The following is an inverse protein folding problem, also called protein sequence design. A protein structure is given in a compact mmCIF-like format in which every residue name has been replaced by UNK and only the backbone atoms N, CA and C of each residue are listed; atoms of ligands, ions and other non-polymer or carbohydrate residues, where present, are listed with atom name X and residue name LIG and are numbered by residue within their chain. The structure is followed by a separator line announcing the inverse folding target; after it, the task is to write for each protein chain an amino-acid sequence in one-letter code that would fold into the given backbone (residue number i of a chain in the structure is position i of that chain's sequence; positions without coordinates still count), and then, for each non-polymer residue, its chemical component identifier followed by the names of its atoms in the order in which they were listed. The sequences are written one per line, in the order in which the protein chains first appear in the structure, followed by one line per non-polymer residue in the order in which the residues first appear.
data_IF_696593565397
#
_entry.id   IF_696593565397
#
_cell.length_a   1.000
_cell.length_b   1.000
_cell.length_c   1.000
_cell.angle_alpha   90.00
_cell.angle_beta   90.00
_cell.angle_gamma   90.00
#
_symmetry.space_group_name_H-M   'P 1'
#
loop_
_entity.id
_entity.type
_entity.pdbx_description
1 polymer ?
#
# COMPACT_ATOMS: atom_id res chain seq x y z
N UNK A 1 -7.44 -9.90 14.23
CA UNK A 1 -7.07 -8.66 14.29
C UNK A 1 -7.38 -8.01 13.29
N UNK A 2 -7.45 -6.64 12.44
CA UNK A 2 -7.00 -5.92 11.34
C UNK A 2 -6.01 -5.76 11.14
N UNK A 3 -5.41 -6.13 9.88
CA UNK A 3 -3.96 -5.46 9.41
C UNK A 3 -3.64 -4.12 9.46
N UNK A 4 -4.53 -2.85 9.55
CA UNK A 4 -4.49 -1.66 9.23
C UNK A 4 -3.20 -0.66 9.41
N UNK A 5 -2.09 -0.40 8.83
CA UNK A 5 -0.94 0.62 9.37
C UNK A 5 -1.83 1.67 8.90
N UNK A 6 -1.68 3.03 9.97
CA UNK A 6 -1.88 4.24 9.56
C UNK A 6 -0.69 5.25 10.03
N UNK A 7 -0.36 5.89 8.70
CA UNK A 7 0.57 7.08 9.03
C UNK A 7 0.14 8.25 8.74
N UNK A 8 -0.16 9.21 10.08
CA UNK A 8 -0.77 10.70 9.43
C UNK A 8 1.11 11.72 9.42
N UNK A 9 1.47 12.32 8.33
CA UNK A 9 1.65 13.32 8.18
C UNK A 9 1.40 14.98 8.11
N UNK A 10 2.19 15.31 8.87
CA UNK A 10 1.64 17.12 8.78
C UNK A 10 3.04 18.02 8.64
N UNK A 11 2.56 19.02 7.95
CA UNK A 11 3.72 20.43 7.61
C UNK A 11 4.97 19.58 6.98
N UNK A 12 4.69 18.71 5.93
CA UNK A 12 5.67 18.11 5.14
C UNK A 12 5.66 18.45 3.87
N UNK A 13 4.27 19.79 3.25
CA UNK A 13 4.22 20.34 1.45
C UNK A 13 4.35 19.43 0.40
N UNK A 14 4.12 18.17 0.60
CA UNK A 14 4.68 16.92 -0.49
C UNK A 14 3.36 17.60 -1.36
N UNK A 15 4.13 17.51 -2.79
CA UNK A 15 3.24 17.08 -4.10
C UNK A 15 2.59 15.35 -3.70
N UNK A 16 1.84 15.21 -3.28
CA UNK A 16 0.70 13.56 -3.46
C UNK A 16 1.16 12.72 -4.31
N UNK A 17 0.70 13.41 -5.47
CA UNK A 17 1.37 12.61 -6.72
C UNK A 17 3.13 11.95 -7.13
N UNK A 18 3.68 13.45 -6.70
CA UNK A 18 4.78 13.04 -7.08
C UNK A 18 5.34 12.06 -5.90
N UNK A 19 4.69 11.80 -4.58
CA UNK A 19 5.29 10.96 -3.58
C UNK A 19 4.68 10.08 -3.98
N UNK A 20 3.34 9.74 -4.61
CA UNK A 20 2.99 8.32 -4.87
C UNK A 20 3.92 7.43 -6.46
N UNK A 21 4.50 8.69 -7.24
CA UNK A 21 5.28 7.73 -8.17
C UNK A 21 6.36 7.36 -7.50
N UNK A 22 7.27 8.32 -6.36
CA UNK A 22 8.21 7.58 -5.58
C UNK A 22 8.48 6.63 -4.88
N UNK A 23 6.92 5.98 -4.47
CA UNK A 23 6.63 5.10 -3.85
C UNK A 23 6.22 3.86 -4.39
N UNK A 24 5.99 4.08 -5.91
CA UNK A 24 5.84 3.03 -6.88
C UNK A 24 7.50 3.07 -7.30
N UNK A 25 7.79 3.58 -7.67
CA UNK A 25 9.48 3.57 -8.09
C UNK A 25 10.31 2.88 -7.21
N UNK A 26 10.23 2.96 -6.05
CA UNK A 26 10.91 2.21 -5.11
C UNK A 26 10.27 0.86 -4.96
N UNK A 27 9.29 0.45 -4.72
CA UNK A 27 7.76 -1.33 -4.75
C UNK A 27 8.65 -1.63 -5.95
N UNK A 28 8.61 -1.22 -7.22
CA UNK A 28 9.24 -1.77 -8.44
C UNK A 28 10.81 -2.19 -7.91
N UNK A 29 11.48 -1.30 -7.92
CA UNK A 29 12.92 -1.74 -7.31
C UNK A 29 13.38 -2.87 -6.30
N UNK A 30 12.32 -2.39 -5.37
CA UNK A 30 12.28 -4.08 -4.42
C UNK A 30 11.83 -5.33 -4.97
N UNK A 31 11.23 -5.15 -6.05
CA UNK A 31 10.94 -6.59 -7.22
C UNK A 31 9.38 -6.72 -7.14
N UNK A 32 9.03 -5.40 -6.65
CA UNK A 32 7.03 -5.98 -6.62
C UNK A 32 6.67 -5.83 -7.99
N UNK A 33 5.34 -6.19 -8.61
CA UNK A 33 4.86 -5.71 -9.54
C UNK A 33 3.63 -4.62 -9.18
N UNK A 34 3.47 -3.41 -9.56
CA UNK A 34 2.87 -2.05 -9.16
C UNK A 34 2.03 -2.09 -9.82
N UNK A 35 0.87 -1.46 -9.76
CA UNK A 35 0.00 -0.39 -10.24
C UNK A 35 -0.67 0.31 -9.37
N UNK A 36 -1.31 1.72 -10.25
CA UNK A 36 -1.28 2.90 -8.93
C UNK A 36 -2.92 3.37 -9.70
N UNK A 37 -3.88 3.72 -9.10
CA UNK A 37 -5.24 4.76 -9.82
C UNK A 37 -5.45 5.52 -8.57
N UNK A 38 -5.73 6.99 -9.05
CA UNK A 38 -6.15 8.07 -8.92
C UNK A 38 -7.58 8.03 -8.30
N UNK A 39 -8.32 7.71 -7.12
CA UNK A 39 -9.48 7.61 -6.98
C UNK A 39 -9.83 9.09 -5.90
N UNK A 40 -11.38 9.19 -6.00
CA UNK A 40 -11.97 10.39 -5.22
C UNK A 40 -11.59 10.13 -3.66
N UNK A 41 -11.02 9.45 -2.82
CA UNK A 41 -10.99 9.08 -1.75
C UNK A 41 -8.90 8.82 -1.52
N UNK A 42 -8.33 9.51 -2.45
CA UNK A 42 -7.08 9.08 -2.72
C UNK A 42 -5.91 8.37 -3.15
N UNK A 43 -4.77 8.49 -3.65
CA UNK A 43 -4.30 7.84 -4.59
C UNK A 43 -4.03 6.72 -3.79
N UNK A 44 -4.25 5.50 -4.67
CA UNK A 44 -4.24 3.82 -4.36
C UNK A 44 -3.24 3.68 -5.15
N UNK A 45 -2.02 2.68 -4.15
CA UNK A 45 -1.04 2.10 -5.02
C UNK A 45 -0.84 0.13 -4.95
N UNK A 46 -1.26 -0.65 -5.63
CA UNK A 46 -1.02 -2.00 -5.15
C UNK A 46 0.42 -2.51 -5.83
N UNK A 47 0.79 -3.59 -4.51
CA UNK A 47 1.97 -3.61 -4.82
C UNK A 47 1.71 -5.22 -4.55
N UNK A 48 2.27 -5.88 -5.65
CA UNK A 48 2.38 -7.90 -5.47
C UNK A 48 3.98 -8.32 -5.58
N UNK A 49 3.99 -8.78 -4.83
CA UNK A 49 5.26 -9.45 -4.58
C UNK A 49 5.47 -10.14 -6.02
N UNK A 50 6.42 -10.38 -6.43
CA UNK A 50 6.67 -11.38 -7.31
C UNK A 50 7.72 -12.73 -7.36
N UNK A 51 7.61 -13.54 -8.02
CA UNK A 51 8.88 -14.47 -7.85
C UNK A 51 9.06 -15.70 -6.67
N UNK A 52 10.23 -15.57 -6.50
CA UNK A 52 10.45 -17.11 -5.92
C UNK A 52 10.46 -16.65 -4.19
N UNK A 53 9.70 -15.38 -3.87
CA UNK A 53 8.83 -14.78 -2.38
C UNK A 53 7.99 -14.80 -2.33
N UNK A 54 7.01 -15.92 -3.84
CA UNK A 54 5.61 -16.24 -3.17
C UNK A 54 5.33 -17.18 -2.30
N UNK A 55 6.27 -18.16 -1.54
CA UNK A 55 6.27 -19.66 -1.05
C UNK A 55 5.94 -19.08 0.14
N UNK A 56 5.91 -17.38 0.65
CA UNK A 56 5.68 -17.52 1.76
C UNK A 56 4.20 -17.05 2.23
N UNK A 57 3.90 -16.01 1.35
CA UNK A 57 2.37 -15.60 1.26
C UNK A 57 1.59 -16.11 0.12
N UNK A 58 0.68 -16.51 0.46
CA UNK A 58 -0.57 -16.70 -0.50
C UNK A 58 -0.40 -16.29 -1.50
N UNK A 59 -0.38 -17.13 -2.63
CA UNK A 59 0.07 -16.56 -3.94
C UNK A 59 -0.70 -14.95 -4.97
N UNK A 60 -1.79 -14.69 -4.11
CA UNK A 60 -2.46 -13.79 -4.55
C UNK A 60 -2.57 -12.24 -3.87
N UNK A 61 -1.51 -12.23 -2.77
CA UNK A 61 -1.79 -11.34 -1.76
C UNK A 61 -0.92 -10.01 -2.62
N UNK A 62 -1.47 -8.95 -1.93
CA UNK A 62 -1.13 -7.60 -2.52
C UNK A 62 -1.16 -6.64 -1.46
N UNK A 63 -0.27 -5.57 -1.06
CA UNK A 63 -0.19 -4.70 -0.52
C UNK A 63 -0.82 -3.44 -1.54
N UNK A 64 -1.93 -2.89 -0.56
CA UNK A 64 -2.63 -1.76 -0.91
C UNK A 64 -2.05 -0.46 -0.04
N UNK A 65 -1.99 0.31 -0.78
CA UNK A 65 -1.20 1.59 0.15
C UNK A 65 -2.18 2.74 -0.70
N UNK A 66 -2.99 3.82 0.64
CA UNK A 66 -3.75 4.69 -0.10
C UNK A 66 -3.41 6.25 0.44
N UNK A 67 -2.90 6.82 -0.16
CA UNK A 67 -2.47 8.15 0.07
C UNK A 67 -3.90 8.97 0.33
N UNK A 68 -4.33 9.56 1.17
CA UNK A 68 -5.43 10.89 1.50
C UNK A 68 -4.82 11.77 1.85
N UNK A 69 -5.43 12.76 1.56
CA UNK A 69 -5.87 14.60 2.15
C UNK A 69 -5.03 15.25 1.43
N UNK A 70 -4.74 16.25 2.12
CA UNK A 70 -3.69 17.24 1.59
C UNK A 70 -2.25 17.58 1.88
N UNK A 71 -1.22 18.24 0.85
CA UNK A 71 -0.04 18.18 0.20
C UNK A 71 0.48 18.34 2.09
N UNK A 72 -0.15 19.45 2.44
CA UNK A 72 0.41 19.70 4.16
C UNK A 72 0.17 18.81 5.40
N UNK A 73 -1.29 18.08 5.13
CA UNK A 73 -1.81 16.95 6.39
C UNK A 73 -2.51 15.94 5.46
N UNK A 74 -1.86 14.78 5.56
CA UNK A 74 -2.34 13.56 4.62
C UNK A 74 -1.71 12.41 5.65
N UNK A 75 -2.55 11.28 4.92
CA UNK A 75 -2.42 10.32 5.89
C UNK A 75 -1.99 9.38 4.68
N UNK A 76 -1.12 8.02 5.04
CA UNK A 76 -1.09 6.77 4.17
C UNK A 76 -1.42 5.93 5.29
N UNK A 77 -2.21 5.03 4.74
CA UNK A 77 -2.73 4.10 5.22
C UNK A 77 -2.00 2.49 4.25
N UNK A 78 -1.54 1.77 4.95
CA UNK A 78 -1.33 0.30 4.37
C UNK A 78 -1.82 -0.93 4.89
N UNK A 79 -2.65 -1.63 3.89
CA UNK A 79 -3.27 -3.31 4.26
C UNK A 79 -2.60 -4.13 3.35
N UNK A 80 -3.28 -5.47 3.61
CA UNK A 80 -2.50 -6.21 2.81
C UNK A 80 -4.15 -7.24 2.11
N UNK A 81 -4.43 -6.90 1.26
CA UNK A 81 -5.42 -8.20 0.69
C UNK A 81 -4.95 -8.58 -0.76
N UNK A 82 -6.05 -8.99 -1.59
CA UNK A 82 -6.11 -9.32 -2.67
C UNK A 82 -5.35 -8.65 -3.90
N UNK A 83 -4.77 -9.16 -4.73
CA UNK A 83 -4.36 -8.74 -6.09
C UNK A 83 -5.48 -8.43 -6.96
N UNK A 84 -5.67 -6.85 -7.14
CA UNK A 84 -7.12 -6.86 -8.02
C UNK A 84 -6.53 -6.49 -9.33
N UNK A 85 -7.13 -7.29 -10.44
CA UNK A 85 -6.49 -7.01 -11.79
C UNK A 85 -6.65 -5.67 -12.12
N UNK A 86 -6.47 -4.92 -12.94
CA UNK A 86 -6.53 -3.63 -13.58
C UNK A 86 -7.22 -3.00 -13.03
N UNK A 87 -6.61 -2.23 -11.79
CA UNK A 87 -7.23 -1.24 -11.39
C UNK A 87 -7.66 0.11 -11.56
N UNK A 88 -6.51 0.55 -12.33
CA UNK A 88 -6.90 1.28 -13.11
C UNK A 88 -8.37 1.69 -14.11
N UNK A 89 -9.02 0.86 -14.38
CA UNK A 89 -10.31 0.97 -15.28
C UNK A 89 -10.97 0.39 -14.37
N UNK A 90 -10.97 -0.02 -13.38
CA UNK A 90 -11.86 -1.12 -12.29
C UNK A 90 -12.43 0.14 -11.35
N UNK A 91 -13.95 0.40 -11.18
CA UNK A 91 -14.56 1.20 -10.67
C UNK A 91 -15.45 0.58 -9.25
N UNK A 92 -14.25 0.22 -8.76
CA UNK A 92 -14.61 -0.40 -7.51
C UNK A 92 -13.94 -0.22 -6.15
N UNK A 93 -13.73 0.69 -5.93
CA UNK A 93 -13.15 1.34 -4.76
C UNK A 93 -12.99 0.82 -3.51
N UNK A 94 -14.29 0.54 -3.11
CA UNK A 94 -14.89 -0.08 -1.66
C UNK A 94 -14.05 -1.25 -2.28
N UNK A 95 -14.02 -1.80 -2.65
CA UNK A 95 -13.51 -3.45 -3.11
C UNK A 95 -12.00 -3.01 -2.56
N UNK A 96 -11.00 -2.24 -2.92
CA UNK A 96 -10.12 -1.95 -3.08
C UNK A 96 -9.57 -1.28 -1.17
N UNK A 97 -10.49 -0.79 -0.89
CA UNK A 97 -10.67 -0.21 0.44
C UNK A 97 -10.67 -1.38 1.68
N UNK A 98 -11.59 -2.45 1.32
CA UNK A 98 -11.92 -3.40 2.22
C UNK A 98 -10.92 -4.43 2.43
N UNK A 99 -9.35 -4.26 1.49
CA UNK A 99 -8.66 -4.87 1.53
C UNK A 99 -7.59 -4.25 2.96
N UNK A 100 -7.60 -2.63 3.27
CA UNK A 100 -6.78 -2.67 4.21
C UNK A 100 -7.91 -3.32 5.51
N UNK A 101 -9.36 -3.96 5.47
CA UNK A 101 -9.25 -4.52 6.91
C UNK A 101 -9.19 -6.24 7.12
N UNK A 102 -8.94 -6.93 6.10
CA UNK A 102 -9.03 -7.96 5.81
C UNK A 102 -8.34 -8.47 7.29
N UNK A 103 -9.06 -9.75 7.75
CA UNK A 103 -8.50 -10.50 8.96
C UNK A 103 -7.94 -11.60 8.51
N UNK A 104 -6.60 -11.62 8.94
CA UNK A 104 -5.20 -12.74 8.48
C UNK A 104 -4.95 -13.45 9.88
N UNK A 105 -4.77 -14.44 9.23
CA UNK A 105 -4.61 -15.58 10.01
C UNK A 105 -3.38 -15.35 11.12
N UNK A 106 -3.14 -16.15 12.29
CA UNK A 106 -1.80 -15.63 12.76
C UNK A 106 -0.02 -16.18 12.33
N UNK A 107 -0.14 -16.95 11.94
CA UNK A 107 1.53 -17.09 11.10
C UNK A 107 1.60 -15.92 9.76
N UNK A 108 0.23 -15.53 9.26
CA UNK A 108 0.36 -14.31 8.17
C UNK A 108 0.72 -12.94 8.80
N UNK A 109 -0.17 -12.88 10.04
CA UNK A 109 -0.16 -11.74 10.85
C UNK A 109 1.44 -11.50 11.06
N UNK A 110 2.40 -12.38 11.76
CA UNK A 110 3.84 -11.92 12.03
C UNK A 110 4.61 -11.38 10.79
N UNK A 111 4.06 -11.86 9.48
CA UNK A 111 4.98 -11.48 8.43
C UNK A 111 4.41 -10.04 7.66
N UNK A 112 3.31 -10.25 7.53
CA UNK A 112 2.43 -8.90 7.35
C UNK A 112 2.90 -8.03 8.48
N UNK A 113 3.20 -7.99 9.63
CA UNK A 113 3.18 -7.16 10.16
C UNK A 113 4.66 -7.27 10.15
N UNK A 114 5.72 -7.57 10.01
CA UNK A 114 7.41 -7.03 9.94
C UNK A 114 7.39 -6.68 8.49
N UNK A 115 6.77 -7.00 7.55
CA UNK A 115 6.87 -6.25 5.54
C UNK A 115 6.30 -4.96 6.10
N UNK A 116 5.04 -4.71 6.69
CA UNK A 116 4.26 -3.51 6.66
C UNK A 116 5.33 -2.46 7.88
N UNK A 117 5.91 -2.84 8.67
CA UNK A 117 6.77 -2.33 9.59
C UNK A 117 7.88 -1.23 8.51
N UNK A 118 8.57 -2.44 7.29
CA UNK A 118 9.61 -1.78 6.60
C UNK A 118 9.40 -0.90 5.69
N UNK A 119 8.11 -1.47 5.00
CA UNK A 119 7.25 -0.50 4.16
C UNK A 119 7.12 1.03 4.73
N UNK A 120 6.29 0.94 5.94
CA UNK A 120 6.03 1.94 6.84
C UNK A 120 7.74 2.98 6.77
N UNK A 121 8.74 2.33 7.10
CA UNK A 121 9.64 3.04 7.61
C UNK A 121 10.43 3.51 6.36
N UNK A 122 10.49 2.79 4.94
CA UNK A 122 10.57 3.35 3.80
C UNK A 122 9.83 4.41 3.16
N UNK A 123 8.40 4.15 3.30
CA UNK A 123 7.56 5.27 2.85
C UNK A 123 8.16 6.88 3.98
N UNK A 124 8.12 6.32 5.44
CA UNK A 124 8.45 7.78 6.35
C UNK A 124 9.77 8.10 5.60
N UNK A 125 10.72 7.78 5.00
CA UNK A 125 12.38 8.34 4.78
C UNK A 125 11.75 9.03 3.46
N UNK A 126 11.07 8.20 2.83
CA UNK A 126 10.63 8.82 1.20
C UNK A 126 9.95 10.57 1.60
N UNK A 127 8.98 10.44 2.47
CA UNK A 127 7.89 11.64 3.13
C UNK A 127 9.22 12.36 3.29
N UNK A 128 10.17 12.02 4.41
CA UNK A 128 11.32 12.74 5.06
C UNK A 128 10.48 13.98 6.68
#
# INVERSE_FOLDING_TARGET
MVAEKVMRFQGKNKDLNQLAQQILAQLQADGYKTQTKNAPLGIIIQAQKAGILRDIVAADRAFTIVIAGQPNDFTIHIGIGKWIQNIAVTAAEALLLSTLFLAVDVPEMLWTVHVENDLAKKITQIVG
#
